data_IF_460112336723
#
_entry.id   IF_460112336723
#
_cell.length_a   1.000
_cell.length_b   1.000
_cell.length_c   1.000
_cell.angle_alpha   90.00
_cell.angle_beta   90.00
_cell.angle_gamma   90.00
#
_symmetry.space_group_name_H-M   'P 1'
#
loop_
_entity.id
_entity.type
_entity.pdbx_description
1 polymer ?
#
# COMPACT_ATOMS: atom_id res chain seq x y z
N UNK A 1 1.85 -10.94 11.55
CA UNK A 1 0.08 -10.52 10.93
C UNK A 1 0.04 -8.57 10.67
N UNK A 2 -0.83 -8.70 9.74
CA UNK A 2 -0.54 -7.40 9.30
C UNK A 2 -2.37 -7.00 9.04
N UNK A 3 -2.47 -5.53 9.64
CA UNK A 3 -3.46 -5.19 9.91
C UNK A 3 -3.78 -3.86 8.60
N UNK A 4 -4.75 -3.87 7.52
CA UNK A 4 -4.63 -3.12 6.83
C UNK A 4 -6.17 -1.71 6.88
N UNK A 5 -5.63 -0.59 7.02
CA UNK A 5 -6.77 0.25 7.15
C UNK A 5 -6.93 0.80 5.93
N UNK A 6 -8.05 1.22 5.28
CA UNK A 6 -8.69 2.12 4.24
C UNK A 6 -9.70 3.40 4.67
N UNK A 7 -9.18 4.56 3.81
CA UNK A 7 -10.35 5.77 4.47
C UNK A 7 -10.03 6.22 3.19
N UNK A 8 -11.30 6.57 2.05
CA UNK A 8 -10.84 7.76 1.30
C UNK A 8 -12.37 8.82 1.31
N UNK A 9 -11.07 9.87 1.37
CA UNK A 9 -11.28 11.14 1.53
C UNK A 9 -11.16 12.18 0.74
N UNK A 10 -12.24 12.98 -0.07
CA UNK A 10 -11.75 13.68 -0.88
C UNK A 10 -10.41 13.95 -1.89
N UNK A 11 -11.08 12.54 -2.56
CA UNK A 11 -10.76 11.54 -3.78
C UNK A 11 -9.08 11.36 -3.29
N UNK A 12 -8.89 11.07 -2.26
CA UNK A 12 -7.16 10.45 -1.73
C UNK A 12 -7.53 9.16 -0.88
N UNK A 13 -7.33 7.91 -1.17
CA UNK A 13 -7.20 6.70 -0.45
C UNK A 13 -5.76 6.91 0.70
N UNK A 14 -6.15 6.59 1.70
CA UNK A 14 -5.56 6.74 2.95
C UNK A 14 -5.58 5.26 2.91
N UNK A 15 -3.92 4.48 3.05
CA UNK A 15 -4.29 3.25 3.28
C UNK A 15 -3.04 3.38 4.46
N UNK A 16 -3.02 2.92 5.60
CA UNK A 16 -2.45 2.35 6.86
C UNK A 16 -2.21 1.07 6.88
N UNK A 17 -0.99 0.73 7.19
CA UNK A 17 -0.26 -0.64 7.43
C UNK A 17 0.05 -0.71 8.62
N UNK A 18 -0.36 -1.77 9.51
CA UNK A 18 0.00 -2.24 10.85
C UNK A 18 0.50 -3.37 10.87
N UNK A 19 1.97 -4.14 10.89
CA UNK A 19 2.45 -5.33 11.32
C UNK A 19 3.59 -5.64 10.61
N UNK A 20 3.13 -6.73 10.02
CA UNK A 20 4.76 -6.98 8.93
C UNK A 20 4.00 -7.44 7.40
N UNK A 21 4.89 -6.90 6.57
CA UNK A 21 3.96 -7.31 5.02
C UNK A 21 4.66 -7.88 4.53
N UNK A 22 4.59 -9.35 4.42
CA UNK A 22 5.19 -10.68 4.07
C UNK A 22 4.32 -11.35 3.36
N UNK A 23 5.23 -12.42 2.62
CA UNK A 23 4.26 -13.36 1.74
C UNK A 23 2.82 -13.75 2.13
N UNK A 24 3.01 -14.46 3.65
CA UNK A 24 1.76 -15.44 3.92
C UNK A 24 0.39 -13.92 3.74
N UNK A 25 1.12 -12.23 4.34
CA UNK A 25 -0.05 -11.69 3.88
C UNK A 25 -0.25 -10.73 3.04
N UNK A 26 0.65 -11.04 2.20
CA UNK A 26 0.40 -9.94 0.88
C UNK A 26 -0.51 -9.77 0.11
N UNK A 27 -1.64 -11.01 0.33
CA UNK A 27 -2.80 -11.01 -0.24
C UNK A 27 -3.95 -10.10 -0.13
N UNK A 28 -3.73 -9.68 0.74
CA UNK A 28 -4.39 -8.33 1.95
C UNK A 28 -4.24 -7.34 1.05
N UNK A 29 -2.87 -6.89 0.14
CA UNK A 29 -2.67 -5.86 -0.40
C UNK A 29 -3.70 -5.99 -1.70
N UNK A 30 -3.10 -7.44 -2.41
CA UNK A 30 -3.28 -7.43 -3.68
C UNK A 30 -5.20 -7.84 -4.30
N UNK A 31 -5.61 -8.66 -2.75
CA UNK A 31 -7.19 -8.52 -2.78
C UNK A 31 -7.65 -7.87 -2.60
N UNK A 32 -7.01 -6.93 -1.97
CA UNK A 32 -8.34 -5.81 -0.52
C UNK A 32 -8.15 -4.12 -1.64
N UNK A 33 -6.99 -3.86 -1.84
CA UNK A 33 -5.91 -2.37 -2.10
C UNK A 33 -6.08 -2.34 -3.13
N UNK A 34 -5.87 -3.27 -4.26
CA UNK A 34 -5.64 -2.88 -5.61
C UNK A 34 -7.30 -3.38 -6.18
N UNK A 35 -7.89 -4.18 -5.80
CA UNK A 35 -9.68 -4.02 -6.57
C UNK A 35 -10.13 -2.58 -5.89
N UNK A 36 -10.03 -2.20 -5.00
CA UNK A 36 -10.08 -0.64 -4.78
C UNK A 36 -9.98 0.08 -5.41
N UNK A 37 -8.84 -0.04 -5.13
CA UNK A 37 -7.85 0.94 -6.36
C UNK A 37 -8.56 1.25 -8.11
N UNK A 38 -8.60 -0.34 -8.84
CA UNK A 38 -8.81 -0.07 -10.33
C UNK A 38 -10.81 0.21 -9.94
N UNK A 39 -11.04 -0.22 -9.38
CA UNK A 39 -13.04 -0.11 -9.32
C UNK A 39 -12.86 1.15 -8.85
N UNK A 40 -12.95 1.65 -8.72
CA UNK A 40 -13.21 3.07 -8.01
C UNK A 40 -12.16 4.36 -9.05
N UNK A 41 -11.51 4.20 -10.00
CA UNK A 41 -10.41 4.78 -10.96
C UNK A 41 -9.87 5.48 -9.55
N UNK A 42 -9.25 5.42 -8.33
CA UNK A 42 -8.37 6.16 -7.64
C UNK A 42 -7.41 6.39 -7.95
N UNK A 43 -7.17 8.10 -7.96
CA UNK A 43 -5.90 8.57 -8.72
C UNK A 43 -4.97 8.71 -7.88
N UNK A 44 -4.84 9.24 -6.04
CA UNK A 44 -4.38 9.58 -5.27
C UNK A 44 -4.78 8.39 -4.15
N UNK A 45 -2.94 7.96 -3.69
CA UNK A 45 -3.41 6.81 -2.85
C UNK A 45 -1.71 7.62 -1.84
N UNK A 46 -2.22 7.53 -0.38
CA UNK A 46 -1.14 7.50 0.32
C UNK A 46 -0.71 6.51 1.51
N UNK A 47 0.19 5.78 1.39
CA UNK A 47 0.64 4.66 2.35
C UNK A 47 0.98 5.09 3.27
N UNK A 48 0.11 5.12 4.75
CA UNK A 48 1.36 5.54 6.18
C UNK A 48 2.18 4.26 6.47
N UNK A 49 3.10 4.33 6.58
CA UNK A 49 4.00 3.02 6.86
C UNK A 49 4.56 2.90 8.59
N UNK A 50 3.83 4.15 9.15
CA UNK A 50 4.72 4.42 10.51
C UNK A 50 4.47 3.26 11.41
N UNK A 51 3.44 2.31 11.51
CA UNK A 51 3.11 0.93 11.79
C UNK A 51 3.94 -0.31 11.53
N UNK A 52 4.26 -0.17 10.06
CA UNK A 52 4.99 -1.16 9.41
C UNK A 52 6.12 -1.78 10.38
N UNK A 53 6.46 -3.07 10.82
CA UNK A 53 7.47 -3.60 11.48
C UNK A 53 8.44 -4.40 10.56
N UNK A 54 7.64 -4.89 8.52
CA UNK A 54 8.51 -5.32 8.59
C UNK A 54 8.39 -5.84 7.08
N UNK A 55 9.28 -5.72 5.90
CA UNK A 55 8.19 -5.99 4.45
C UNK A 55 9.77 -7.39 4.29
N UNK A 56 9.05 -8.11 3.23
CA UNK A 56 10.10 -9.20 2.41
C UNK A 56 9.90 -8.63 0.63
N UNK A 57 10.20 -9.57 0.33
CA UNK A 57 10.37 -8.98 -1.16
C UNK A 57 8.49 -9.58 -1.92
N UNK A 58 7.81 -9.99 -1.50
CA UNK A 58 6.61 -10.42 -1.63
C UNK A 58 5.56 -8.92 -1.41
N UNK A 59 6.06 -8.66 -0.57
CA UNK A 59 5.39 -7.27 0.64
C UNK A 59 5.69 -5.91 -0.30
N UNK A 60 7.02 -5.98 -0.90
CA UNK A 60 7.52 -5.19 -1.82
C UNK A 60 6.51 -5.23 -3.00
N UNK A 61 6.44 -6.58 -3.60
CA UNK A 61 5.77 -6.70 -4.88
C UNK A 61 4.56 -6.22 -5.11
N UNK A 62 4.02 -6.41 -4.14
CA UNK A 62 2.49 -6.40 -3.71
C UNK A 62 2.19 -4.60 -3.48
N UNK A 63 3.27 -3.93 -3.18
CA UNK A 63 2.96 -2.41 -2.78
C UNK A 63 2.93 -2.08 -4.28
N UNK A 64 4.56 -2.69 -5.34
CA UNK A 64 4.31 -2.17 -6.12
C UNK A 64 3.27 -2.28 -7.38
N UNK A 65 2.35 -3.90 -7.49
CA UNK A 65 1.00 -3.60 -7.83
C UNK A 65 -0.18 -2.89 -8.10
N UNK A 66 -0.11 -1.89 -6.32
CA UNK A 66 -0.70 -0.86 -6.02
C UNK A 66 -0.63 0.28 -6.78
N UNK A 67 1.17 0.33 -6.98
CA UNK A 67 1.40 1.50 -7.77
C UNK A 67 1.02 1.55 -8.97
N UNK A 68 1.03 0.08 -9.74
CA UNK A 68 1.43 -0.08 -11.00
C UNK A 68 -0.84 0.12 -11.66
N UNK A 69 -2.05 -0.03 -10.44
CA UNK A 69 -2.81 0.06 -10.34
C UNK A 69 -3.17 1.53 -10.81
N UNK A 70 -2.53 2.00 -9.45
CA UNK A 70 -2.54 3.85 -9.81
C UNK A 70 -2.18 4.43 -10.70
N UNK A 71 -1.07 3.82 -11.38
CA UNK A 71 -0.72 4.38 -12.44
C UNK A 71 -1.46 4.06 -13.81
N UNK A 72 -2.29 3.11 -13.97
CA UNK A 72 -3.34 2.64 -14.82
C UNK A 72 -4.63 3.92 -15.19
N UNK A 73 -4.78 4.43 -13.35
CA UNK A 73 -5.41 5.35 -13.26
C UNK A 73 -5.12 6.85 -13.96
N UNK A 74 -3.95 6.77 -13.77
CA UNK A 74 -2.92 8.44 -14.40
C UNK A 74 -2.79 8.90 -13.11
N UNK A 75 -2.80 8.22 -11.91
CA UNK A 75 -2.73 8.60 -10.40
C UNK A 75 -1.32 8.85 -9.96
N UNK A 76 -0.74 9.34 -8.96
CA UNK A 76 0.26 8.96 -8.12
C UNK A 76 0.27 8.74 -6.75
N UNK A 77 0.95 7.62 -6.23
CA UNK A 77 1.25 7.67 -4.98
C UNK A 77 2.22 8.18 -4.08
N UNK A 78 2.06 8.07 -3.12
CA UNK A 78 2.63 8.64 -1.90
C UNK A 78 3.08 8.08 -0.78
N UNK A 79 4.67 7.17 -0.63
CA UNK A 79 4.87 6.85 0.85
C UNK A 79 4.95 8.26 2.10
N UNK A 80 4.29 7.66 3.17
CA UNK A 80 4.91 8.83 3.98
C UNK A 80 5.09 7.95 5.55
N UNK A 81 5.56 8.50 6.32
CA UNK A 81 6.09 7.94 7.39
C UNK A 81 7.10 6.83 7.43
N UNK A 82 7.94 6.52 6.57
CA UNK A 82 9.00 5.57 6.31
C UNK A 82 9.95 5.55 7.11
N UNK A 83 10.23 4.46 7.78
CA UNK A 83 11.27 4.65 8.97
C UNK A 83 12.71 3.89 8.04
N UNK A 84 13.57 4.22 8.49
CA UNK A 84 15.15 4.46 8.10
C UNK A 84 14.89 2.79 7.81
N UNK A 85 14.78 1.81 8.77
CA UNK A 85 14.72 0.40 8.47
C UNK A 85 14.13 -0.41 7.19
N UNK A 86 13.18 0.67 7.29
CA UNK A 86 11.95 0.42 6.03
C UNK A 86 12.79 0.74 4.73
N UNK A 87 13.31 2.14 4.12
CA UNK A 87 13.63 2.88 3.54
C UNK A 87 14.86 2.40 2.83
N UNK A 88 16.19 1.66 3.92
CA UNK A 88 16.61 0.60 3.49
C UNK A 88 16.68 -0.64 2.05
N UNK A 89 14.91 -1.06 2.63
CA UNK A 89 14.70 -1.99 1.67
C UNK A 89 13.97 -2.24 0.51
N UNK A 90 13.40 -0.72 0.81
CA UNK A 90 12.99 -0.36 -0.55
C UNK A 90 13.78 0.38 -1.54
#
# INVERSE_FOLDING_TARGET
>A
MLKVDMEYEKGILYVRLKGVLDRKVCYKINNYVVPVVLKHKVKYLVFNLYELEGIDESGMDALLNVKCAIRTNKGKICLCEVSDFLREKM
#
